data_IF_154198922247
#
_entry.id   IF_154198922247
#
_cell.length_a   1.000
_cell.length_b   1.000
_cell.length_c   1.000
_cell.angle_alpha   90.00
_cell.angle_beta   90.00
_cell.angle_gamma   90.00
#
_symmetry.space_group_name_H-M   'P 1'
#
loop_
_entity.id
_entity.type
_entity.pdbx_description
1 polymer ?
#
# COMPACT_ATOMS: atom_id res chain seq x y z
N UNK A 1 -49.35 -6.31 -38.02
CA UNK A 1 -49.06 -7.34 -37.43
C UNK A 1 -50.39 -8.15 -36.51
N UNK A 2 -50.67 -9.16 -37.44
CA UNK A 2 -52.37 -9.37 -36.67
C UNK A 2 -52.09 -10.16 -35.50
N UNK A 3 -52.95 -10.20 -34.64
CA UNK A 3 -53.96 -11.36 -33.89
C UNK A 3 -54.81 -11.15 -33.08
N UNK A 4 -56.14 -11.73 -33.14
CA UNK A 4 -57.24 -11.60 -32.98
C UNK A 4 -57.28 -11.79 -31.20
N UNK A 5 -57.96 -11.36 -30.53
CA UNK A 5 -58.53 -11.61 -29.32
C UNK A 5 -59.91 -12.65 -29.80
N UNK A 6 -59.68 -13.72 -29.15
CA UNK A 6 -60.58 -14.75 -28.86
C UNK A 6 -61.28 -15.01 -27.89
N UNK A 7 -62.52 -14.14 -27.35
CA UNK A 7 -63.57 -14.69 -26.60
C UNK A 7 -64.55 -15.87 -26.14
N UNK A 8 -64.49 -16.70 -25.35
CA UNK A 8 -65.69 -17.22 -25.46
C UNK A 8 -66.03 -16.93 -23.57
N UNK A 9 -67.62 -16.65 -23.53
CA UNK A 9 -68.85 -16.07 -22.48
C UNK A 9 -69.34 -17.78 -21.79
N UNK A 10 -69.34 -17.93 -20.45
CA UNK A 10 -69.86 -18.69 -19.82
C UNK A 10 -71.87 -18.81 -20.13
N UNK A 11 -71.98 -20.20 -20.38
CA UNK A 11 -73.31 -20.18 -19.89
C UNK A 11 -73.43 -21.29 -18.89
N UNK A 12 -74.35 -21.06 -18.26
CA UNK A 12 -75.27 -21.86 -16.68
C UNK A 12 -76.48 -21.99 -16.84
N UNK A 13 -76.88 -22.97 -17.19
CA UNK A 13 -78.34 -23.30 -16.72
C UNK A 13 -78.58 -24.59 -16.14
N UNK A 14 -79.09 -23.96 -14.92
CA UNK A 14 -79.67 -24.75 -14.05
C UNK A 14 -81.46 -25.08 -14.61
N UNK A 15 -81.75 -25.84 -14.36
CA UNK A 15 -83.45 -25.98 -13.59
C UNK A 15 -83.66 -27.75 -13.89
N UNK A 16 -84.30 -27.79 -12.55
CA UNK A 16 -85.08 -29.42 -11.86
C UNK A 16 -86.20 -29.75 -12.99
N UNK A 17 -86.24 -31.05 -12.86
CA UNK A 17 -87.47 -31.72 -12.80
C UNK A 17 -87.92 -32.40 -13.61
N UNK A 18 -88.07 -34.23 -12.89
CA UNK A 18 -88.59 -34.96 -13.89
C UNK A 18 -88.38 -36.31 -13.59
N UNK A 19 -89.48 -36.84 -12.62
CA UNK A 19 -89.36 -38.75 -12.27
C UNK A 19 -89.67 -39.38 -13.74
N UNK A 20 -88.90 -40.61 -13.19
CA UNK A 20 -90.03 -41.68 -14.11
C UNK A 20 -89.36 -42.99 -13.51
N UNK A 21 -90.71 -43.35 -12.81
CA UNK A 21 -89.89 -45.35 -12.18
C UNK A 21 -90.46 -46.02 -13.20
N UNK A 22 -89.62 -47.28 -13.20
CA UNK A 22 -90.19 -48.42 -13.37
C UNK A 22 -89.48 -49.75 -12.74
N UNK A 23 -90.09 -50.25 -11.80
CA UNK A 23 -89.89 -51.22 -10.69
C UNK A 23 -90.23 -52.69 -11.79
N UNK A 24 -89.29 -53.45 -11.06
CA UNK A 24 -89.72 -55.34 -11.51
C UNK A 24 -88.41 -55.66 -11.02
N UNK A 25 -88.95 -56.94 -10.06
CA UNK A 25 -88.62 -57.58 -8.68
C UNK A 25 -87.27 -58.49 -9.26
N UNK A 26 -86.48 -58.67 -8.21
CA UNK A 26 -85.20 -59.47 -7.69
C UNK A 26 -85.31 -61.27 -7.96
N UNK A 27 -84.55 -61.74 -8.61
CA UNK A 27 -84.08 -63.22 -7.77
C UNK A 27 -82.84 -63.36 -8.69
N UNK A 28 -81.81 -63.76 -7.39
CA UNK A 28 -80.53 -64.01 -7.84
C UNK A 28 -79.83 -65.07 -7.95
N UNK A 29 -78.59 -65.40 -8.63
CA UNK A 29 -77.69 -66.50 -8.25
C UNK A 29 -76.09 -66.08 -8.36
N UNK A 30 -75.61 -65.81 -7.03
CA UNK A 30 -74.37 -65.87 -6.85
C UNK A 30 -72.88 -65.36 -7.46
N UNK A 31 -72.15 -64.16 -6.53
CA UNK A 31 -70.92 -64.06 -7.07
C UNK A 31 -70.24 -65.30 -5.83
N UNK A 32 -68.57 -65.09 -6.18
CA UNK A 32 -68.16 -65.96 -5.77
C UNK A 32 -67.53 -66.27 -4.34
N UNK A 33 -67.27 -67.35 -3.32
CA UNK A 33 -66.94 -67.91 -2.40
C UNK A 33 -66.43 -67.11 -1.53
N UNK A 34 -66.58 -66.92 -0.20
CA UNK A 34 -66.30 -66.06 0.71
C UNK A 34 -64.79 -66.34 1.01
N UNK A 35 -63.80 -65.52 0.95
CA UNK A 35 -62.47 -65.94 1.40
C UNK A 35 -62.52 -66.67 2.59
N UNK A 36 -62.25 -68.06 2.40
CA UNK A 36 -62.22 -68.44 3.74
C UNK A 36 -61.55 -67.81 5.32
N UNK A 37 -61.75 -67.66 6.17
CA UNK A 37 -61.57 -67.57 7.50
C UNK A 37 -60.70 -66.98 7.87
N UNK A 38 -59.08 -67.75 7.29
CA UNK A 38 -57.88 -67.38 7.22
C UNK A 38 -57.48 -66.44 6.75
N UNK A 39 -57.76 -66.20 5.23
CA UNK A 39 -57.45 -65.22 4.31
C UNK A 39 -58.05 -63.55 4.43
N UNK A 40 -59.30 -63.98 5.11
CA UNK A 40 -59.71 -62.45 6.11
C UNK A 40 -58.77 -62.14 6.86
N UNK A 41 -58.55 -62.56 8.32
CA UNK A 41 -57.94 -62.56 9.00
C UNK A 41 -55.99 -62.65 8.75
N UNK A 42 -55.56 -62.96 7.71
CA UNK A 42 -54.61 -62.70 6.89
C UNK A 42 -54.61 -61.50 6.39
N UNK A 43 -55.26 -61.06 5.62
CA UNK A 43 -55.57 -59.37 4.97
C UNK A 43 -55.37 -58.33 5.85
N UNK A 44 -56.46 -58.73 6.84
CA UNK A 44 -56.49 -57.74 8.34
C UNK A 44 -54.87 -57.40 8.85
N UNK A 45 -54.34 -58.67 8.71
CA UNK A 45 -52.65 -58.45 9.60
C UNK A 45 -52.14 -57.68 9.12
N UNK A 46 -52.25 -57.74 7.46
CA UNK A 46 -51.03 -57.10 6.49
C UNK A 46 -51.59 -56.05 6.78
N UNK A 47 -52.34 -55.78 6.41
CA UNK A 47 -53.44 -54.22 6.42
C UNK A 47 -52.72 -53.11 8.04
N UNK A 48 -53.23 -53.91 8.62
CA UNK A 48 -52.65 -53.49 10.15
C UNK A 48 -51.03 -53.49 10.30
N UNK A 49 -50.42 -54.37 9.46
CA UNK A 49 -48.63 -54.14 9.17
C UNK A 49 -47.81 -52.96 8.42
N UNK A 50 -48.92 -52.94 7.35
CA UNK A 50 -48.64 -51.83 6.45
C UNK A 50 -49.01 -50.08 6.76
N UNK A 51 -50.22 -50.28 7.90
CA UNK A 51 -50.60 -49.42 8.83
C UNK A 51 -49.35 -48.68 9.79
N UNK A 52 -48.41 -49.66 10.39
CA UNK A 52 -47.61 -49.33 11.21
C UNK A 52 -46.67 -49.10 10.77
N UNK A 53 -46.04 -49.64 9.44
CA UNK A 53 -44.99 -49.16 8.71
C UNK A 53 -45.17 -47.67 8.26
N UNK A 54 -46.11 -47.60 7.67
CA UNK A 54 -46.56 -46.03 7.49
C UNK A 54 -46.48 -44.80 8.62
N UNK A 55 -46.93 -44.89 9.59
CA UNK A 55 -46.36 -44.69 10.81
C UNK A 55 -45.18 -44.03 11.11
N UNK A 56 -44.67 -45.42 11.16
CA UNK A 56 -43.02 -45.60 11.30
C UNK A 56 -42.11 -44.24 10.70
N UNK A 57 -42.41 -44.79 9.22
CA UNK A 57 -42.00 -43.89 8.06
C UNK A 57 -42.62 -42.73 8.35
N UNK A 58 -43.47 -42.50 8.90
CA UNK A 58 -44.14 -40.88 9.08
C UNK A 58 -43.46 -40.07 9.81
N UNK A 59 -43.15 -40.96 11.48
CA UNK A 59 -42.29 -40.50 12.52
C UNK A 59 -41.00 -39.95 11.89
N UNK A 60 -40.00 -41.01 11.30
CA UNK A 60 -38.89 -41.06 10.84
C UNK A 60 -38.32 -39.70 9.98
N UNK A 61 -39.75 -39.19 8.96
CA UNK A 61 -39.67 -38.13 8.22
C UNK A 61 -39.71 -37.21 8.87
N UNK A 62 -40.73 -36.98 9.98
CA UNK A 62 -40.59 -35.57 10.77
C UNK A 62 -39.74 -35.81 11.53
N UNK A 63 -38.55 -37.05 12.23
CA UNK A 63 -37.86 -36.63 13.32
C UNK A 63 -36.18 -36.15 11.88
N UNK A 64 -36.84 -37.01 11.10
CA UNK A 64 -35.32 -36.07 9.81
C UNK A 64 -35.50 -34.58 9.04
N UNK A 65 -36.73 -34.47 9.09
CA UNK A 65 -37.37 -33.06 8.56
C UNK A 65 -36.95 -31.99 9.86
N UNK A 66 -37.35 -32.17 11.26
CA UNK A 66 -36.46 -31.42 11.87
C UNK A 66 -35.47 -31.43 12.22
N UNK A 67 -34.44 -32.39 12.69
CA UNK A 67 -33.15 -32.16 12.58
C UNK A 67 -32.50 -31.47 11.54
N UNK A 68 -32.88 -31.48 10.01
CA UNK A 68 -32.44 -31.20 8.94
C UNK A 68 -32.36 -29.32 9.10
N UNK A 69 -34.18 -28.87 9.30
CA UNK A 69 -34.03 -27.33 9.66
C UNK A 69 -33.29 -27.05 10.83
N UNK A 70 -33.15 -27.83 11.64
CA UNK A 70 -32.41 -27.49 13.32
C UNK A 70 -30.69 -26.76 12.76
N UNK A 71 -30.16 -28.12 11.92
CA UNK A 71 -28.79 -27.43 11.43
C UNK A 71 -28.44 -26.52 10.32
N UNK A 72 -29.54 -26.47 9.48
CA UNK A 72 -29.99 -24.92 8.80
C UNK A 72 -29.46 -24.05 9.52
N UNK A 73 -30.54 -23.92 10.45
CA UNK A 73 -30.54 -22.92 11.46
C UNK A 73 -29.19 -22.23 12.38
N UNK A 74 -28.97 -23.56 12.74
CA UNK A 74 -27.03 -23.61 12.96
C UNK A 74 -26.64 -22.79 12.04
N UNK A 75 -26.01 -23.24 10.80
CA UNK A 75 -25.35 -23.25 10.16
C UNK A 75 -25.85 -21.53 9.23
N UNK A 76 -26.85 -21.01 8.98
CA UNK A 76 -27.29 -19.82 8.75
C UNK A 76 -26.64 -18.83 9.72
N UNK A 77 -27.07 -19.26 11.39
CA UNK A 77 -26.66 -18.17 12.18
C UNK A 77 -25.03 -18.03 12.28
N UNK A 78 -24.28 -19.01 11.97
CA UNK A 78 -22.69 -19.15 12.41
C UNK A 78 -22.37 -18.19 11.19
N UNK A 79 -23.50 -18.46 9.62
CA UNK A 79 -22.45 -17.51 8.62
C UNK A 79 -22.77 -16.25 8.71
N UNK A 80 -24.16 -15.58 9.49
CA UNK A 80 -24.15 -14.22 9.80
C UNK A 80 -23.48 -14.02 10.91
N UNK A 81 -23.08 -14.72 11.46
CA UNK A 81 -21.86 -14.67 12.71
C UNK A 81 -20.38 -13.72 12.35
N UNK A 82 -19.99 -15.25 11.10
CA UNK A 82 -18.69 -14.77 10.65
C UNK A 82 -18.90 -14.06 9.20
N UNK A 83 -20.09 -13.42 8.80
CA UNK A 83 -19.92 -12.43 8.01
C UNK A 83 -19.83 -10.42 8.97
N UNK A 84 -20.93 -11.12 9.81
CA UNK A 84 -20.40 -9.89 10.66
C UNK A 84 -19.37 -9.68 11.88
N UNK A 85 -18.99 -10.70 12.21
CA UNK A 85 -17.64 -10.41 12.80
C UNK A 85 -16.36 -10.18 11.19
N UNK A 86 -16.29 -10.42 10.32
CA UNK A 86 -15.58 -10.13 9.08
C UNK A 86 -15.76 -8.58 8.94
N UNK A 87 -16.67 -7.87 8.73
CA UNK A 87 -17.27 -6.81 8.53
C UNK A 87 -16.68 -5.97 9.76
N UNK A 88 -17.21 -6.10 11.19
CA UNK A 88 -16.13 -5.65 12.02
C UNK A 88 -15.13 -5.20 11.62
N UNK A 89 -14.09 -6.46 11.73
CA UNK A 89 -12.48 -6.76 11.86
C UNK A 89 -12.35 -5.93 10.42
N UNK A 90 -13.05 -5.55 9.36
CA UNK A 90 -12.20 -4.59 8.12
C UNK A 90 -12.62 -3.72 8.35
N UNK A 91 -13.82 -2.88 8.90
CA UNK A 91 -14.26 -1.39 9.59
C UNK A 91 -12.99 -1.20 10.68
N UNK A 92 -12.66 -1.97 11.10
CA UNK A 92 -11.84 -1.63 12.49
C UNK A 92 -9.94 -1.67 11.73
N UNK A 93 -9.89 -2.48 11.30
CA UNK A 93 -8.89 -2.38 9.70
C UNK A 93 -8.57 -1.23 9.18
N UNK A 94 -9.63 -0.42 8.17
CA UNK A 94 -9.81 0.74 8.15
C UNK A 94 -9.79 2.17 9.00
N UNK A 95 -9.93 1.60 9.37
CA UNK A 95 -10.00 3.12 10.93
C UNK A 95 -8.38 2.78 11.09
N UNK A 96 -7.87 2.05 11.63
CA UNK A 96 -6.78 2.46 12.15
C UNK A 96 -5.70 2.63 10.94
N UNK A 97 -5.70 1.79 9.95
CA UNK A 97 -5.13 2.28 8.77
C UNK A 97 -5.09 4.20 8.67
N UNK A 98 -6.20 4.37 8.47
CA UNK A 98 -6.68 5.55 7.79
C UNK A 98 -6.10 6.90 9.26
N UNK A 99 -6.29 6.34 10.40
CA UNK A 99 -5.76 7.42 11.65
C UNK A 99 -4.41 7.16 11.78
N UNK A 100 -3.76 6.00 11.44
CA UNK A 100 -2.11 5.72 11.24
C UNK A 100 -1.55 6.77 9.95
N UNK A 101 -2.18 6.52 8.78
CA UNK A 101 -1.89 7.30 7.67
C UNK A 101 -1.91 9.18 8.23
N UNK A 102 -3.34 9.58 8.62
CA UNK A 102 -3.20 10.79 9.29
C UNK A 102 -2.31 11.41 9.74
N UNK A 103 -1.59 10.45 10.78
CA UNK A 103 -0.74 10.74 12.06
C UNK A 103 0.45 10.51 11.41
N UNK A 104 0.98 9.62 10.10
CA UNK A 104 1.77 10.52 9.51
C UNK A 104 1.96 10.69 8.73
N UNK A 105 1.02 11.63 8.29
CA UNK A 105 0.62 12.88 7.37
C UNK A 105 0.92 14.15 7.74
N UNK A 106 0.61 14.38 8.91
CA UNK A 106 0.76 15.05 10.29
C UNK A 106 2.47 15.29 11.00
N UNK A 107 2.78 13.87 11.00
CA UNK A 107 4.63 13.90 11.12
C UNK A 107 5.10 14.57 9.96
N UNK A 108 4.74 14.66 8.79
CA UNK A 108 5.58 15.01 7.73
C UNK A 108 5.56 16.18 7.65
N UNK A 109 4.02 16.81 7.64
CA UNK A 109 3.91 18.58 7.49
C UNK A 109 4.53 18.98 8.71
N UNK A 110 4.79 18.52 9.74
CA UNK A 110 5.25 19.21 10.98
C UNK A 110 6.77 19.26 10.41
N UNK A 111 7.33 18.11 10.25
CA UNK A 111 8.60 18.01 10.14
C UNK A 111 8.76 18.80 8.44
N UNK A 112 7.99 19.49 7.61
CA UNK A 112 8.40 20.04 6.23
C UNK A 112 8.39 21.68 6.77
N UNK A 113 7.33 21.72 8.06
CA UNK A 113 7.21 23.26 8.61
C UNK A 113 8.48 23.38 9.31
N UNK A 114 9.05 22.69 10.32
CA UNK A 114 9.78 22.87 11.00
C UNK A 114 11.79 22.72 10.05
N UNK A 115 11.75 22.24 9.08
CA UNK A 115 12.71 22.65 8.41
C UNK A 115 12.53 23.38 7.81
N UNK A 116 11.45 24.20 6.95
CA UNK A 116 11.68 25.25 6.54
C UNK A 116 11.75 26.72 7.51
N UNK A 117 11.44 26.44 8.47
CA UNK A 117 11.95 27.70 9.47
C UNK A 117 13.04 27.73 9.90
N UNK A 118 13.14 26.16 10.11
CA UNK A 118 14.49 26.65 10.30
C UNK A 118 15.69 27.08 9.28
N UNK A 119 15.56 26.61 8.18
CA UNK A 119 16.19 27.14 6.93
C UNK A 119 16.02 28.36 6.94
N UNK A 120 14.88 29.24 6.97
CA UNK A 120 14.65 31.19 7.66
C UNK A 120 15.55 31.31 8.67
N UNK A 121 15.88 30.67 9.69
CA UNK A 121 16.56 31.17 10.92
C UNK A 121 17.88 30.63 10.32
N UNK A 122 18.67 30.00 10.13
CA UNK A 122 20.15 29.43 9.25
C UNK A 122 20.51 30.60 8.49
N UNK A 123 19.28 30.97 7.17
CA UNK A 123 19.95 32.01 6.90
C UNK A 123 20.07 33.44 7.54
N UNK A 124 19.28 33.72 8.70
CA UNK A 124 19.47 35.09 9.38
C UNK A 124 20.95 34.92 10.45
N UNK A 125 21.20 33.09 11.39
CA UNK A 125 21.94 32.98 11.85
C UNK A 125 22.63 31.36 11.80
N UNK A 126 23.80 31.61 10.58
CA UNK A 126 24.22 30.45 10.20
C UNK A 126 24.89 29.56 11.43
N UNK A 127 24.88 29.84 12.51
CA UNK A 127 25.37 29.08 13.68
C UNK A 127 24.16 28.71 14.61
N UNK A 128 22.67 28.67 14.18
CA UNK A 128 21.80 28.48 14.48
C UNK A 128 21.39 26.74 15.15
N UNK A 129 21.24 26.43 16.22
CA UNK A 129 21.07 25.25 17.09
C UNK A 129 20.40 24.39 15.89
N UNK A 130 19.72 24.56 15.44
CA UNK A 130 18.21 23.75 14.88
C UNK A 130 18.60 23.30 13.11
N UNK A 131 20.41 24.07 13.22
CA UNK A 131 20.58 23.51 11.61
C UNK A 131 21.11 21.64 11.53
N UNK A 132 20.40 20.98 10.79
CA UNK A 132 20.35 19.60 10.48
C UNK A 132 22.35 19.22 10.37
N UNK A 133 22.84 20.17 9.65
CA UNK A 133 24.30 19.47 9.61
C UNK A 133 25.49 20.11 10.63
N UNK A 134 26.61 18.99 10.75
CA UNK A 134 27.37 19.10 11.96
C UNK A 134 28.31 20.68 12.08
N UNK A 135 29.11 20.93 13.06
CA UNK A 135 29.52 22.09 13.13
C UNK A 135 30.44 22.30 11.94
N UNK A 136 30.48 23.44 11.45
CA UNK A 136 31.56 23.78 10.29
C UNK A 136 30.82 23.41 8.70
N UNK A 137 29.72 22.63 8.60
CA UNK A 137 29.47 22.79 7.62
C UNK A 137 28.55 23.29 7.27
N UNK A 138 28.51 23.35 5.85
CA UNK A 138 27.30 24.43 5.40
C UNK A 138 25.65 23.52 5.13
N UNK A 139 24.97 23.56 5.50
CA UNK A 139 23.14 23.48 4.85
C UNK A 139 23.16 23.81 3.36
N UNK A 140 22.85 23.09 2.92
CA UNK A 140 22.21 23.59 1.72
C UNK A 140 20.83 22.29 0.85
N UNK A 141 19.74 22.60 1.14
CA UNK A 141 18.50 21.88 0.62
C UNK A 141 18.94 20.76 1.51
N UNK A 142 18.71 19.24 1.28
CA UNK A 142 18.65 18.11 1.77
C UNK A 142 20.29 17.66 2.28
N UNK A 143 21.47 18.58 2.00
CA UNK A 143 22.67 18.47 1.86
C UNK A 143 23.75 19.09 3.15
N UNK A 144 24.40 18.60 3.52
CA UNK A 144 25.90 18.92 4.33
C UNK A 144 26.56 19.21 3.40
N UNK A 145 27.27 20.67 3.22
CA UNK A 145 28.70 20.43 2.55
C UNK A 145 30.00 20.89 3.54
N UNK A 146 30.80 20.48 3.46
CA UNK A 146 31.89 21.27 3.96
C UNK A 146 32.96 21.57 2.83
N UNK A 147 34.29 22.60 2.74
CA UNK A 147 34.90 22.93 1.81
C UNK A 147 36.75 22.66 2.61
N UNK A 148 37.22 21.74 2.19
CA UNK A 148 38.22 21.57 2.39
C UNK A 148 39.75 21.81 2.23
N UNK A 149 40.40 23.35 2.25
CA UNK A 149 41.58 24.02 1.63
C UNK A 149 42.60 23.13 1.80
N UNK A 150 42.59 21.67 1.66
CA UNK A 150 43.87 21.03 1.68
C UNK A 150 44.55 20.44 0.45
N UNK A 151 45.46 20.89 -0.46
CA UNK A 151 45.38 20.36 -1.22
C UNK A 151 46.18 19.41 -1.60
N UNK A 152 44.89 17.96 -1.85
CA UNK A 152 44.94 16.56 -1.63
C UNK A 152 44.76 15.71 -3.28
N UNK A 153 45.53 14.96 -3.68
CA UNK A 153 45.34 14.43 -4.50
C UNK A 153 43.52 13.88 -5.02
N UNK A 154 43.12 13.56 -6.17
CA UNK A 154 41.77 13.42 -6.05
C UNK A 154 41.19 12.25 -5.31
N UNK A 155 42.33 10.92 -5.38
CA UNK A 155 41.91 9.76 -4.27
C UNK A 155 42.18 9.98 -2.88
N UNK A 156 43.10 10.89 -2.61
CA UNK A 156 43.02 11.69 -1.22
C UNK A 156 41.62 12.13 -0.52
N UNK A 157 41.49 13.27 -1.72
CA UNK A 157 40.07 13.62 -1.26
C UNK A 157 38.66 12.48 -1.05
N UNK A 158 38.75 11.59 -2.41
CA UNK A 158 37.59 10.76 -1.60
C UNK A 158 37.73 9.92 -0.27
N UNK A 159 39.18 10.00 -0.06
CA UNK A 159 39.22 8.82 0.72
C UNK A 159 38.75 9.78 2.54
N UNK A 160 39.18 11.15 2.25
CA UNK A 160 39.09 11.94 3.37
C UNK A 160 37.48 12.05 3.23
N UNK A 161 36.75 12.24 2.38
CA UNK A 161 35.34 12.35 2.52
C UNK A 161 34.58 11.39 3.22
N UNK A 162 35.22 9.76 2.71
CA UNK A 162 34.85 8.63 3.03
C UNK A 162 34.83 8.51 4.86
N UNK A 163 36.28 8.93 5.09
CA UNK A 163 36.45 9.17 6.83
C UNK A 163 35.62 10.28 6.91
N UNK A 164 34.70 10.66 6.66
CA UNK A 164 33.90 11.69 7.36
C UNK A 164 32.36 10.96 6.74
N UNK A 165 32.30 9.98 6.65
CA UNK A 165 30.52 9.35 6.26
C UNK A 165 30.65 10.57 5.28
N UNK A 166 31.33 10.83 4.32
CA UNK A 166 30.94 11.73 3.48
C UNK A 166 31.09 11.24 2.22
N UNK A 167 30.85 12.17 1.01
CA UNK A 167 30.99 11.87 -0.21
C UNK A 167 31.97 13.23 -0.78
N UNK A 168 33.20 12.87 -2.19
CA UNK A 168 33.50 13.97 -2.81
C UNK A 168 32.31 14.33 -4.11
N UNK A 169 32.18 16.00 -3.42
CA UNK A 169 30.66 16.77 -4.09
C UNK A 169 30.61 16.46 -5.40
N UNK A 170 29.23 15.61 -5.97
CA UNK A 170 29.13 15.20 -7.52
C UNK A 170 27.65 16.71 -7.46
N UNK A 171 27.87 17.14 -8.64
CA UNK A 171 26.63 17.96 -9.49
C UNK A 171 25.80 17.24 -10.36
N UNK A 172 24.93 17.40 -9.08
CA UNK A 172 23.33 15.94 -9.74
C UNK A 172 22.44 16.74 -10.04
N UNK A 173 21.97 17.92 -9.88
CA UNK A 173 21.03 18.87 -10.32
C UNK A 173 21.38 20.40 -10.23
N UNK A 174 20.23 21.20 -10.78
CA UNK A 174 20.11 22.37 -10.55
C UNK A 174 20.61 23.31 -9.75
N UNK A 175 20.04 23.07 -8.59
CA UNK A 175 19.90 23.73 -7.34
C UNK A 175 22.04 23.62 -6.85
N UNK A 176 22.71 22.21 -6.69
CA UNK A 176 23.33 22.38 -6.47
C UNK A 176 24.45 23.00 -7.29
N UNK A 177 24.38 22.54 -8.29
CA UNK A 177 25.22 23.95 -9.70
C UNK A 177 25.08 25.37 -9.29
N UNK A 178 24.24 26.04 -8.77
CA UNK A 178 23.76 27.31 -8.71
C UNK A 178 24.53 27.75 -7.10
N UNK A 179 24.40 26.77 -6.36
CA UNK A 179 25.25 26.63 -4.46
C UNK A 179 26.58 26.52 -5.42
N UNK A 180 27.19 26.00 -6.24
CA UNK A 180 28.59 25.91 -6.42
C UNK A 180 29.02 27.15 -7.16
N UNK A 181 28.43 27.67 -7.87
CA UNK A 181 28.72 28.63 -8.70
C UNK A 181 28.68 29.83 -7.81
N UNK A 182 27.64 30.05 -6.48
CA UNK A 182 27.67 31.14 -5.27
C UNK A 182 29.10 31.05 -4.97
N UNK A 183 29.69 30.11 -4.64
CA UNK A 183 31.02 29.68 -3.86
C UNK A 183 32.22 29.99 -4.56
N UNK A 184 32.21 30.23 -5.93
CA UNK A 184 33.17 30.92 -6.29
C UNK A 184 34.48 30.05 -6.76
N UNK A 185 34.22 28.64 -6.26
CA UNK A 185 35.77 27.94 -5.85
C UNK A 185 36.83 27.87 -6.73
N UNK A 186 37.83 28.00 -6.62
CA UNK A 186 38.80 28.02 -7.41
C UNK A 186 39.63 26.29 -7.03
N UNK A 187 39.73 25.86 -7.84
CA UNK A 187 41.04 24.29 -8.23
C UNK A 187 40.38 23.57 -7.30
N UNK A 188 39.07 23.19 -6.71
CA UNK A 188 38.19 22.21 -6.16
C UNK A 188 37.86 21.21 -6.80
N UNK A 189 38.70 19.75 -6.52
CA UNK A 189 37.57 18.56 -7.02
C UNK A 189 36.20 18.35 -6.88
N UNK A 190 35.89 17.97 -7.77
CA UNK A 190 34.29 17.35 -8.14
C UNK A 190 34.96 15.79 -8.38
N UNK A 191 33.75 14.74 -7.48
CA UNK A 191 33.09 13.61 -8.03
C UNK A 191 33.05 13.18 -9.53
N UNK A 192 34.02 13.50 -10.33
CA UNK A 192 34.24 13.58 -11.97
C UNK A 192 35.33 12.93 -12.03
N UNK A 193 35.07 12.04 -13.04
CA UNK A 193 36.26 10.88 -13.85
C UNK A 193 35.99 10.76 -14.99
N UNK A 194 36.46 10.66 -16.05
CA UNK A 194 36.65 10.77 -17.52
C UNK A 194 38.07 10.13 -17.78
N UNK A 195 37.79 9.10 -18.47
CA UNK A 195 38.11 8.15 -19.60
C UNK A 195 39.03 9.04 -20.70
N UNK A 196 38.15 9.57 -21.74
CA UNK A 196 38.15 10.73 -22.47
C UNK A 196 38.74 11.82 -22.39
N UNK A 197 39.74 12.64 -22.87
CA UNK A 197 40.50 13.76 -23.08
C UNK A 197 39.01 14.24 -23.75
N UNK A 198 38.08 15.12 -23.10
CA UNK A 198 37.09 16.17 -23.37
C UNK A 198 37.81 17.36 -23.45
N UNK A 199 37.43 18.06 -24.56
CA UNK A 199 37.85 19.73 -24.73
C UNK A 199 38.39 19.93 -23.05
N UNK A 200 39.56 20.47 -22.69
CA UNK A 200 40.26 21.05 -21.70
C UNK A 200 39.44 21.67 -20.24
N UNK A 201 38.30 21.98 -21.04
CA UNK A 201 37.08 22.72 -19.95
C UNK A 201 35.80 22.57 -20.52
N UNK A 202 35.04 22.82 -20.01
CA UNK A 202 33.34 22.99 -20.02
C UNK A 202 33.04 23.92 -19.73
N UNK A 203 31.79 24.75 -19.73
CA UNK A 203 31.30 25.75 -18.58
C UNK A 203 30.05 24.83 -17.34
N UNK A 204 30.68 25.74 -16.42
CA UNK A 204 29.53 24.91 -15.44
C UNK A 204 28.32 25.21 -15.47
N UNK A 205 27.61 24.33 -16.23
CA UNK A 205 26.07 24.72 -16.60
C UNK A 205 25.45 22.98 -16.46
N UNK A 206 24.02 22.78 -16.51
CA UNK A 206 23.12 21.69 -16.80
C UNK A 206 23.47 20.56 -17.89
N UNK A 207 24.52 20.94 -18.70
CA UNK A 207 25.37 19.36 -19.51
C UNK A 207 26.23 18.69 -18.61
N UNK A 208 26.87 19.06 -17.20
CA UNK A 208 27.44 18.58 -16.67
C UNK A 208 26.28 17.50 -15.77
N UNK A 209 25.46 17.11 -16.09
CA UNK A 209 24.56 16.38 -15.15
C UNK A 209 24.00 14.83 -15.88
N UNK A 210 24.95 14.83 -17.52
CA UNK A 210 24.93 13.98 -18.53
C UNK A 210 25.96 13.24 -18.97
N UNK A 211 26.59 13.41 -18.19
CA UNK A 211 28.34 12.67 -18.49
C UNK A 211 28.07 11.87 -17.63
N UNK A 212 28.36 10.18 -17.75
CA UNK A 212 28.69 9.06 -17.19
C UNK A 212 28.94 9.42 -16.21
N UNK A 213 28.94 9.14 -15.32
CA UNK A 213 29.60 9.77 -14.24
C UNK A 213 30.15 7.99 -13.39
N UNK A 214 31.27 7.76 -13.90
CA UNK A 214 32.08 6.58 -13.27
C UNK A 214 32.17 5.97 -12.10
N UNK A 215 31.56 6.54 -11.09
CA UNK A 215 31.46 6.70 -9.40
C UNK A 215 31.38 4.52 -9.78
N UNK A 216 32.14 4.02 -10.04
CA UNK A 216 31.68 2.39 -9.44
C UNK A 216 32.97 1.62 -8.96
N UNK A 217 34.30 1.99 -9.05
CA UNK A 217 35.34 1.71 -7.93
C UNK A 217 35.78 3.32 -7.87
N UNK A 218 36.67 3.19 -6.86
CA UNK A 218 38.00 4.60 -6.56
C UNK A 218 39.11 3.57 -7.09
N UNK A 219 39.02 2.38 -6.55
CA UNK A 219 40.27 1.40 -6.51
C UNK A 219 41.20 1.13 -8.47
N UNK A 220 40.09 1.67 -9.51
CA UNK A 220 40.83 1.54 -10.19
C UNK A 220 40.98 2.82 -11.20
N UNK A 221 41.15 4.12 -10.84
CA UNK A 221 41.84 5.19 -11.43
C UNK A 221 43.73 4.91 -11.46
N UNK A 222 43.51 5.13 -13.19
CA UNK A 222 44.63 4.61 -13.75
C UNK A 222 45.10 5.91 -14.47
N UNK A 223 46.29 5.78 -14.95
CA UNK A 223 47.14 6.98 -15.68
C UNK A 223 46.59 7.51 -16.99
N UNK A 224 45.39 6.74 -17.09
CA UNK A 224 44.54 7.27 -18.49
C UNK A 224 43.51 8.05 -18.25
N UNK A 225 43.01 8.27 -16.61
CA UNK A 225 42.13 8.93 -16.43
C UNK A 225 42.47 10.24 -15.83
N UNK A 226 41.19 11.17 -15.99
CA UNK A 226 41.38 12.38 -15.81
C UNK A 226 40.30 12.31 -15.16
N UNK A 227 40.48 13.22 -14.13
CA UNK A 227 39.68 14.00 -12.69
C UNK A 227 38.91 15.38 -13.11
N UNK A 228 38.12 15.44 -13.02
CA UNK A 228 37.50 17.33 -12.57
C UNK A 228 37.66 18.21 -11.88
N UNK A 229 37.92 18.91 -12.32
CA UNK A 229 37.68 19.96 -10.69
C UNK A 229 37.04 21.58 -11.63
N UNK A 230 36.51 22.26 -10.20
CA UNK A 230 35.74 23.25 -10.91
C UNK A 230 36.84 24.73 -10.53
N UNK A 231 36.78 25.65 -11.29
CA UNK A 231 37.38 26.84 -11.53
C UNK A 231 36.90 27.94 -11.85
N UNK A 232 36.62 28.76 -11.05
CA UNK A 232 35.94 29.69 -10.71
C UNK A 232 33.87 29.53 -11.69
N UNK A 233 34.03 29.70 -12.90
CA UNK A 233 32.29 28.94 -13.63
C UNK A 233 32.68 28.45 -14.50
N UNK A 234 33.60 27.20 -14.66
CA UNK A 234 34.15 26.23 -15.55
C UNK A 234 34.67 25.13 -14.56
N UNK A 235 34.42 23.45 -15.56
CA UNK A 235 34.99 22.39 -15.01
C UNK A 235 36.01 22.69 -16.00
N UNK A 236 37.33 21.50 -15.08
CA UNK A 236 38.78 21.21 -16.00
C UNK A 236 39.06 19.82 -15.55
N UNK A 237 39.41 19.43 -16.87
CA UNK A 237 39.81 17.88 -16.22
C UNK A 237 41.58 18.01 -16.22
N UNK A 238 42.15 17.06 -15.50
CA UNK A 238 43.49 17.09 -15.38
C UNK A 238 43.67 16.09 -14.71
N UNK A 239 45.35 15.42 -14.67
CA UNK A 239 45.97 14.27 -14.26
C UNK A 239 45.14 14.25 -12.39
N UNK A 240 44.60 12.92 -11.69
CA UNK A 240 44.30 12.47 -10.78
C UNK A 240 45.15 12.85 -9.76
N UNK A 241 46.40 12.63 -9.97
CA UNK A 241 47.67 12.75 -8.91
C UNK A 241 47.94 14.21 -9.03
N UNK A 242 47.37 15.55 -9.80
CA UNK A 242 47.24 16.84 -9.20
C UNK A 242 47.01 16.92 -7.76
N UNK A 243 47.19 17.99 -7.30
CA UNK A 243 46.89 18.21 -6.01
C UNK A 243 46.10 19.82 -5.65
N UNK A 244 44.57 19.32 -5.28
CA UNK A 244 43.48 20.67 -5.62
C UNK A 244 42.93 20.80 -3.71
N UNK A 245 41.52 21.76 -3.66
CA UNK A 245 41.51 21.52 -2.74
C UNK A 245 40.27 20.99 -3.55
N UNK A 246 38.91 20.79 -2.32
CA UNK A 246 37.72 19.71 -1.82
C UNK A 246 36.93 20.05 -1.60
N UNK A 247 35.34 19.38 -1.79
CA UNK A 247 34.34 19.82 -0.95
C UNK A 247 33.89 18.77 -0.71
N UNK A 248 33.47 17.65 0.24
CA UNK A 248 32.74 16.78 1.03
C UNK A 248 31.16 17.48 0.55
N UNK A 249 30.35 16.10 0.32
CA UNK A 249 29.16 15.98 0.69
C UNK A 249 27.98 15.29 1.52
N UNK A 250 27.40 15.23 2.29
CA UNK A 250 26.24 14.52 3.04
C UNK A 250 25.08 14.99 3.11
N UNK A 251 24.38 13.78 3.50
CA UNK A 251 23.11 13.66 3.85
C UNK A 251 22.50 14.65 4.98
N UNK A 252 21.90 15.40 5.18
CA UNK A 252 21.38 16.29 6.33
C UNK A 252 20.63 15.20 7.50
N UNK A 253 21.09 15.81 8.81
CA UNK A 253 20.09 14.91 9.93
C UNK A 253 18.45 15.67 9.50
N UNK A 254 17.44 15.01 9.85
CA UNK A 254 16.34 15.55 10.29
C UNK A 254 16.79 16.43 11.42
N UNK A 255 15.43 17.86 11.04
CA UNK A 255 15.44 18.75 11.75
C UNK A 255 15.16 18.49 13.28
N UNK A 256 15.23 18.64 14.55
CA UNK A 256 14.87 18.53 15.40
C UNK A 256 14.16 19.32 15.95
N UNK A 257 13.04 19.13 15.87
CA UNK A 257 11.50 19.96 16.09
C UNK A 257 11.61 20.92 17.84
N UNK A 258 12.17 20.24 18.33
CA UNK A 258 12.71 20.96 19.67
C UNK A 258 13.34 22.17 19.55
N UNK A 259 14.48 22.22 18.73
CA UNK A 259 15.74 23.39 18.06
C UNK A 259 15.01 24.53 17.49
N UNK A 260 14.20 23.39 17.36
CA UNK A 260 13.77 25.20 16.27
C UNK A 260 12.21 26.42 16.93
N UNK A 261 12.03 25.67 18.24
CA UNK A 261 10.96 25.91 19.07
C UNK A 261 11.86 26.98 20.07
N UNK A 262 12.99 26.48 20.55
CA UNK A 262 14.36 27.04 21.75
C UNK A 262 14.55 28.35 21.14
N UNK A 263 14.34 29.74 21.20
CA UNK A 263 14.94 30.35 21.72
C UNK A 263 15.06 30.36 23.04
N UNK A 264 16.10 30.10 23.86
CA UNK A 264 16.72 29.86 24.74
C UNK A 264 16.07 31.64 25.08
N UNK A 265 15.56 31.74 26.22
CA UNK A 265 15.58 33.13 27.24
C UNK A 265 16.78 32.76 28.02
N UNK A 266 17.49 33.99 27.74
CA UNK A 266 19.27 33.88 28.55
C UNK A 266 18.35 33.60 30.32
N UNK A 267 18.79 32.46 30.53
CA UNK A 267 19.27 32.30 32.07
C UNK A 267 19.67 33.20 32.98
N UNK A 268 18.81 33.65 33.41
CA UNK A 268 19.03 34.77 34.08
C UNK A 268 19.63 34.51 35.21
N UNK A 269 20.97 35.31 35.39
CA UNK A 269 22.05 35.44 36.47
C UNK A 269 21.20 35.79 37.56
N UNK A 270 20.83 34.90 38.20
CA UNK A 270 20.28 34.74 39.58
C UNK A 270 21.82 35.12 41.20
N UNK A 271 22.53 36.12 40.48
CA UNK A 271 23.88 35.99 41.62
C UNK A 271 23.33 37.31 42.74
#
# INVERSE_FOLDING_TARGET
MSEEVMYADLKFQDSSKGENIHEFDTVGIKAPPAPSRGWRQRALALTFLCLLLLIGLGILGIIFYTTLKIEMGKLNKLQNFKEELQRNVSLQLIHNMNSSKMIRDLSITLQEIATKLCHELYKREPEHKCKPCPETWMWHEDNCYILIDNYETWQESVMFCSAQNASLLTIKNKSVLEFIKSKRLRKYWLGLLTRKYQKNYQRLDETIFSSDWLLRNTNDVNDRMHCGYVDSMYVYYTDCTSTMNFMCEKLANPVKIESTLMNEIPDGKYS
#
